data_IF_325967101212
#
_entry.id   IF_325967101212
#
_cell.length_a   1.000
_cell.length_b   1.000
_cell.length_c   1.000
_cell.angle_alpha   90.00
_cell.angle_beta   90.00
_cell.angle_gamma   90.00
#
_symmetry.space_group_name_H-M   'P 1'
#
loop_
_entity.id
_entity.type
_entity.pdbx_description
1 polymer ?
#
# COMPACT_ATOMS: atom_id res chain seq x y z
N UNK A 1 -45.49 11.80 12.74
CA UNK A 1 -44.66 12.87 12.10
C UNK A 1 -43.33 12.46 12.35
N UNK A 2 -43.10 11.65 12.83
CA UNK A 2 -41.24 11.00 13.68
C UNK A 2 -40.41 10.62 12.31
N UNK A 3 -41.25 9.78 11.36
CA UNK A 3 -40.59 9.06 10.20
C UNK A 3 -39.68 9.68 9.77
N UNK A 4 -39.89 11.30 9.01
CA UNK A 4 -39.76 11.44 7.75
C UNK A 4 -38.16 12.39 8.64
N UNK A 5 -38.04 12.56 9.53
CA UNK A 5 -36.65 12.42 10.25
C UNK A 5 -35.40 11.69 10.18
N UNK A 6 -36.05 10.53 10.33
CA UNK A 6 -34.98 9.63 10.25
C UNK A 6 -34.75 8.91 8.60
N UNK A 7 -35.51 9.26 7.95
CA UNK A 7 -35.23 9.05 6.24
C UNK A 7 -33.90 9.67 5.76
N UNK A 8 -34.80 11.30 6.18
CA UNK A 8 -33.30 12.36 5.91
C UNK A 8 -32.19 12.35 6.06
N UNK A 9 -31.78 11.79 7.76
CA UNK A 9 -30.22 11.26 8.15
C UNK A 9 -29.53 10.28 7.59
N UNK A 10 -30.56 9.34 7.34
CA UNK A 10 -30.29 8.29 6.46
C UNK A 10 -29.38 8.46 4.66
N UNK A 11 -30.03 9.53 4.08
CA UNK A 11 -29.86 9.54 2.97
C UNK A 11 -28.71 10.50 3.43
N UNK A 12 -28.31 11.09 3.93
CA UNK A 12 -27.02 11.83 3.99
C UNK A 12 -25.68 10.93 3.72
N UNK A 13 -25.70 9.61 4.58
CA UNK A 13 -24.68 9.03 4.65
C UNK A 13 -24.55 8.31 2.88
N UNK A 14 -26.12 8.34 2.28
CA UNK A 14 -25.77 8.09 0.88
C UNK A 14 -24.43 8.62 0.14
N UNK A 15 -24.91 10.02 0.34
CA UNK A 15 -24.40 11.16 -0.84
C UNK A 15 -22.96 11.71 -0.44
N UNK A 16 -21.82 10.70 0.48
CA UNK A 16 -20.59 10.94 0.46
C UNK A 16 -19.65 10.07 -0.65
N UNK A 17 -19.61 9.89 -1.78
CA UNK A 17 -19.13 8.92 -2.82
C UNK A 17 -17.15 8.96 -1.96
N UNK A 18 -16.69 7.99 -2.12
CA UNK A 18 -15.26 7.67 -1.65
C UNK A 18 -14.45 8.28 -3.08
N UNK A 19 -14.16 9.39 -2.91
CA UNK A 19 -12.83 10.27 -3.70
C UNK A 19 -11.41 9.78 -3.63
N UNK A 20 -11.35 8.22 -4.07
CA UNK A 20 -9.87 8.34 -4.43
C UNK A 20 -8.97 8.87 -4.82
N UNK A 21 -8.45 9.74 -3.86
CA UNK A 21 -7.13 10.52 -4.55
C UNK A 21 -5.79 9.87 -4.60
N UNK A 22 -5.73 9.15 -6.19
CA UNK A 22 -4.67 8.32 -5.96
C UNK A 22 -3.49 9.78 -5.84
N UNK A 23 -2.42 9.06 -4.48
CA UNK A 23 -1.49 10.08 -4.26
C UNK A 23 -0.16 10.10 -5.26
N UNK A 24 -0.08 10.39 -5.99
CA UNK A 24 2.05 10.52 -6.92
C UNK A 24 2.73 10.01 -6.00
N UNK A 25 3.32 8.94 -6.96
CA UNK A 25 4.21 8.15 -6.45
C UNK A 25 5.64 8.51 -6.61
N UNK A 26 5.88 9.84 -6.15
CA UNK A 26 6.95 10.51 -6.00
C UNK A 26 7.69 9.99 -4.47
N UNK A 27 8.77 9.32 -4.35
CA UNK A 27 9.33 8.80 -3.22
C UNK A 27 10.03 10.05 -2.77
N UNK A 28 10.12 10.59 -1.44
CA UNK A 28 10.48 11.72 -0.90
C UNK A 28 12.21 11.46 -0.69
N UNK A 29 12.85 10.32 -0.91
CA UNK A 29 14.18 10.08 -1.35
C UNK A 29 14.97 9.85 -2.32
N UNK A 30 15.70 10.10 -2.75
CA UNK A 30 16.74 9.85 -3.78
C UNK A 30 16.84 8.75 -3.96
N UNK A 31 16.97 8.00 -5.27
CA UNK A 31 17.35 6.55 -5.71
C UNK A 31 18.90 6.58 -5.36
N UNK A 32 19.74 7.11 -5.22
CA UNK A 32 21.41 7.01 -4.91
C UNK A 32 21.09 6.74 -2.99
N UNK A 33 20.38 7.23 -2.30
CA UNK A 33 20.58 7.23 -0.93
C UNK A 33 19.78 5.69 -0.76
N UNK A 34 18.47 5.59 -1.35
CA UNK A 34 18.10 4.07 -1.50
C UNK A 34 18.67 3.04 -1.37
N UNK A 35 19.44 2.97 -2.48
CA UNK A 35 20.49 1.80 -2.99
C UNK A 35 21.69 1.99 -2.07
N UNK A 36 22.22 3.12 -1.28
CA UNK A 36 23.10 3.04 -0.58
C UNK A 36 22.22 2.29 0.94
N UNK A 37 21.69 3.05 1.14
CA UNK A 37 20.73 1.96 2.68
C UNK A 37 20.35 0.64 2.46
N UNK A 38 20.60 0.02 1.24
CA UNK A 38 20.31 -1.27 1.28
C UNK A 38 21.83 -2.27 1.10
N UNK A 39 22.52 -1.33 0.79
CA UNK A 39 24.15 -2.09 0.79
C UNK A 39 24.61 -2.03 2.32
N UNK A 40 24.48 -0.86 2.99
CA UNK A 40 24.71 -1.06 4.42
C UNK A 40 23.68 -1.81 5.21
N UNK A 41 22.67 -2.21 5.28
CA UNK A 41 21.70 -3.36 5.58
C UNK A 41 22.16 -4.85 4.94
N UNK A 42 22.83 -4.63 4.14
CA UNK A 42 23.19 -6.25 3.26
C UNK A 42 24.69 -6.53 4.12
N UNK A 43 25.45 -4.98 4.21
CA UNK A 43 26.69 -5.43 5.38
C UNK A 43 26.31 -5.29 6.59
N UNK A 44 25.09 -5.61 7.19
CA UNK A 44 24.66 -6.27 8.66
C UNK A 44 24.66 -4.59 9.76
N UNK A 45 23.81 -3.65 8.81
CA UNK A 45 23.84 -2.59 9.75
C UNK A 45 22.25 -2.45 9.85
N UNK A 46 21.87 -2.16 11.31
CA UNK A 46 20.10 -1.95 11.56
C UNK A 46 19.36 -1.19 10.73
N UNK A 47 17.92 -1.73 9.98
CA UNK A 47 17.01 -1.27 9.86
C UNK A 47 16.85 0.30 9.98
N UNK A 48 16.43 0.31 11.43
CA UNK A 48 15.97 1.20 11.99
C UNK A 48 16.84 2.63 11.49
N UNK A 49 17.99 2.31 11.98
CA UNK A 49 19.34 3.57 12.05
C UNK A 49 19.93 4.17 10.73
N UNK A 50 19.67 2.74 9.63
CA UNK A 50 19.86 3.17 8.20
C UNK A 50 18.59 4.15 8.10
N UNK A 51 17.27 3.43 8.05
CA UNK A 51 16.23 4.35 7.73
C UNK A 51 16.14 5.61 8.41
N UNK A 52 16.81 6.25 9.74
CA UNK A 52 17.16 7.43 10.11
C UNK A 52 17.72 8.01 9.48
N UNK A 53 18.88 7.42 8.50
CA UNK A 53 20.16 8.34 8.52
C UNK A 53 20.16 8.19 6.81
N UNK A 54 19.40 7.83 6.23
CA UNK A 54 18.95 8.42 4.92
C UNK A 54 17.58 9.29 4.52
N UNK A 55 17.42 9.20 5.64
CA UNK A 55 15.62 9.42 5.37
C UNK A 55 14.71 8.93 4.62
N UNK A 56 14.44 7.26 4.96
CA UNK A 56 14.00 6.34 4.03
C UNK A 56 12.81 5.83 5.22
N UNK A 57 11.45 5.55 4.28
CA UNK A 57 11.02 4.97 6.49
C UNK A 57 11.35 3.19 5.61
N UNK A 58 11.20 2.93 7.76
CA UNK A 58 11.76 2.33 7.31
C UNK A 58 10.99 0.64 6.80
N UNK A 59 9.58 0.35 6.68
CA UNK A 59 8.82 -0.42 6.05
C UNK A 59 9.24 -0.31 4.56
N UNK A 60 9.66 0.82 4.42
CA UNK A 60 9.98 0.20 2.85
C UNK A 60 11.75 -0.22 2.45
N UNK A 61 12.44 0.14 3.26
CA UNK A 61 13.95 -0.16 3.46
C UNK A 61 13.56 -2.24 3.85
N UNK A 62 12.48 -2.52 4.68
CA UNK A 62 12.26 -3.84 5.45
C UNK A 62 11.66 -4.29 4.12
N UNK A 63 10.73 -4.01 3.88
CA UNK A 63 9.49 -4.65 2.17
C UNK A 63 11.00 -5.06 1.21
N UNK A 64 11.88 -4.03 1.22
CA UNK A 64 12.64 -4.46 -0.21
C UNK A 64 13.68 -5.40 0.22
N UNK A 65 14.16 -5.59 1.62
CA UNK A 65 15.26 -6.18 2.24
C UNK A 65 14.43 -7.61 2.38
N UNK A 66 13.16 -7.87 2.92
CA UNK A 66 12.40 -8.95 3.17
C UNK A 66 11.81 -9.87 2.02
N UNK A 67 11.77 -8.97 0.80
CA UNK A 67 11.38 -9.67 -0.01
C UNK A 67 11.61 -11.18 -0.60
N UNK A 68 11.37 -11.94 0.08
CA UNK A 68 11.42 -13.28 -0.31
C UNK A 68 10.12 -14.16 -0.90
N UNK A 69 8.71 -13.41 -0.36
CA UNK A 69 7.58 -13.39 -0.86
C UNK A 69 7.11 -13.43 -2.12
N UNK A 70 7.96 -14.39 -2.48
CA UNK A 70 7.16 -14.34 -4.05
C UNK A 70 5.61 -15.29 -4.03
N UNK A 71 4.57 -14.30 -4.99
CA UNK A 71 3.04 -14.67 -4.61
C UNK A 71 2.88 -15.98 -5.87
N UNK A 72 3.71 -17.04 -5.47
CA UNK A 72 3.82 -17.91 -6.42
C UNK A 72 2.25 -18.94 -6.45
N UNK A 73 1.28 -17.81 -7.25
CA UNK A 73 0.17 -18.57 -7.26
C UNK A 73 -0.53 -17.84 -8.38
N UNK A 74 -1.15 -18.78 -9.52
CA UNK A 74 -2.51 -17.46 -10.18
C UNK A 74 -3.29 -17.14 -9.60
N UNK A 75 -3.31 -15.33 -10.11
CA UNK A 75 -4.21 -14.61 -9.58
C UNK A 75 -5.61 -15.15 -9.42
N UNK A 76 -6.52 -14.21 -9.22
CA UNK A 76 -7.95 -15.01 -9.62
C UNK A 76 -7.86 -14.61 -11.02
N UNK A 77 -8.16 -15.97 -11.14
CA UNK A 77 -8.28 -16.42 -12.81
C UNK A 77 -9.71 -15.71 -13.46
N UNK A 78 -9.92 -14.81 -14.55
CA UNK A 78 -10.60 -14.02 -15.11
C UNK A 78 -11.65 -14.71 -16.16
N UNK A 79 -11.23 -16.59 -16.20
CA UNK A 79 -11.92 -16.91 -17.10
C UNK A 79 -13.18 -17.75 -16.19
N UNK A 80 -14.52 -17.53 -16.19
CA UNK A 80 -15.64 -18.04 -16.24
C UNK A 80 -15.62 -19.43 -17.22
N UNK A 81 -15.39 -20.59 -16.67
CA UNK A 81 -15.51 -21.86 -17.19
C UNK A 81 -17.22 -21.89 -18.34
N UNK A 82 -17.41 -21.77 -19.94
CA UNK A 82 -18.28 -21.78 -20.31
C UNK A 82 -18.93 -23.74 -19.89
N UNK A 83 -18.46 -24.04 -18.66
CA UNK A 83 -19.13 -25.34 -18.56
C UNK A 83 -20.58 -25.44 -17.63
N UNK A 84 -21.36 -24.92 -17.68
CA UNK A 84 -22.56 -24.61 -16.97
C UNK A 84 -23.57 -24.17 -18.08
N UNK A 85 -23.70 -24.61 -19.01
CA UNK A 85 -24.87 -24.60 -19.90
C UNK A 85 -25.49 -26.06 -20.30
#
# INVERSE_FOLDING_TARGET
>A
FFTLSLILHSLLHILMPRTYVKKGQVPRYSNEDFQLALKEIAEGSDIRDTAKKYNIPKLTLHSHHSSQTSHHGAGRTTHFTELEE
#
